data_IF_102909526801
#
_entry.id   IF_102909526801
#
_cell.length_a   1.000
_cell.length_b   1.000
_cell.length_c   1.000
_cell.angle_alpha   90.00
_cell.angle_beta   90.00
_cell.angle_gamma   90.00
#
_symmetry.space_group_name_H-M   'P 1'
#
loop_
_entity.id
_entity.type
_entity.pdbx_description
1 polymer ?
#
# COMPACT_ATOMS: atom_id res chain seq x y z
N UNK A 1 -15.14 -6.05 -6.78
CA UNK A 1 -13.66 -5.31 -6.50
C UNK A 1 -13.59 -5.75 -5.48
N UNK A 2 -14.45 -6.36 -3.84
CA UNK A 2 -13.37 -7.22 -2.57
C UNK A 2 -12.59 -7.73 -2.80
N UNK A 3 -12.77 -8.94 -3.59
CA UNK A 3 -11.74 -9.68 -4.04
C UNK A 3 -10.35 -9.84 -4.79
N UNK A 4 -10.05 -8.54 -5.38
CA UNK A 4 -9.08 -8.50 -5.85
C UNK A 4 -7.97 -7.94 -5.00
N UNK A 5 -8.23 -7.05 -4.33
CA UNK A 5 -6.94 -6.98 -3.16
C UNK A 5 -6.70 -7.64 -2.39
N UNK A 6 -7.69 -8.66 -2.06
CA UNK A 6 -7.39 -9.59 -1.30
C UNK A 6 -6.63 -10.78 -1.66
N UNK A 7 -6.54 -10.99 -3.24
CA UNK A 7 -6.07 -11.83 -3.60
C UNK A 7 -4.18 -11.10 -3.62
N UNK A 8 -4.32 -9.89 -4.29
CA UNK A 8 -3.24 -9.17 -4.63
C UNK A 8 -1.86 -8.77 -3.28
N UNK A 9 -2.75 -8.56 -2.28
CA UNK A 9 -1.96 -7.88 -1.31
C UNK A 9 -2.23 -9.17 0.07
N UNK A 10 -2.61 -10.18 0.42
CA UNK A 10 -2.70 -11.29 1.07
C UNK A 10 -1.85 -12.46 0.94
N UNK A 11 -1.63 -12.46 -0.23
CA UNK A 11 -0.64 -13.08 -1.15
C UNK A 11 0.77 -12.39 -0.58
N UNK A 12 0.73 -11.43 -0.33
CA UNK A 12 2.38 -11.05 0.16
C UNK A 12 2.45 -11.40 1.40
N UNK A 13 3.15 -12.84 1.84
CA UNK A 13 3.55 -13.39 2.68
C UNK A 13 4.70 -12.56 3.32
N UNK A 14 5.32 -11.41 4.03
CA UNK A 14 6.15 -11.10 4.28
C UNK A 14 6.07 -11.75 5.64
N UNK A 15 7.71 -11.56 5.51
CA UNK A 15 8.06 -12.60 7.00
C UNK A 15 8.09 -12.20 8.08
N UNK A 16 7.07 -10.89 8.36
CA UNK A 16 6.96 -10.41 9.58
C UNK A 16 4.86 -10.12 9.23
N UNK A 17 4.26 -10.84 10.16
CA UNK A 17 2.46 -10.55 9.97
C UNK A 17 2.11 -8.96 10.12
N UNK A 18 3.19 -8.01 10.65
CA UNK A 18 2.16 -6.77 10.71
C UNK A 18 2.39 -6.24 9.66
N UNK A 19 3.93 -6.28 8.74
CA UNK A 19 3.80 -5.83 7.38
C UNK A 19 2.65 -6.44 6.17
N UNK A 20 2.45 -8.25 6.65
CA UNK A 20 1.59 -8.59 5.63
C UNK A 20 -0.13 -7.89 6.18
N UNK A 21 -0.37 -7.58 7.31
CA UNK A 21 -1.30 -7.38 7.97
C UNK A 21 -1.39 -5.59 7.67
N UNK A 22 -0.70 -5.06 7.29
CA UNK A 22 -0.50 -3.45 6.43
C UNK A 22 -0.65 -3.54 5.47
N UNK A 23 0.47 -4.46 4.71
CA UNK A 23 -0.27 -4.38 3.12
C UNK A 23 -1.66 -4.65 2.73
N UNK A 24 -2.70 -5.33 3.10
CA UNK A 24 -3.70 -5.66 3.10
C UNK A 24 -4.24 -4.47 3.47
N UNK A 25 -4.38 -3.73 4.43
CA UNK A 25 -5.16 -2.64 4.93
C UNK A 25 -4.86 -1.57 3.64
N UNK A 26 -3.48 -1.21 3.33
CA UNK A 26 -3.10 -0.48 2.21
C UNK A 26 -3.92 -0.58 1.39
N UNK A 27 -3.83 -2.15 0.81
CA UNK A 27 -3.95 -2.69 -0.58
C UNK A 27 -5.81 -1.75 -0.82
N UNK A 28 -6.40 -2.92 0.33
CA UNK A 28 -8.25 -2.53 0.44
C UNK A 28 -7.97 -0.72 0.30
N UNK A 29 -7.65 -0.15 0.87
CA UNK A 29 -8.17 1.54 1.01
C UNK A 29 -7.83 2.19 -0.40
N UNK A 30 -6.62 1.61 -0.88
CA UNK A 30 -6.52 1.86 -2.56
C UNK A 30 -7.16 1.34 -3.36
N UNK A 31 -7.91 0.53 -3.39
CA UNK A 31 -8.84 -0.17 -4.02
C UNK A 31 -9.88 0.45 -4.28
N UNK A 32 -10.55 0.71 -2.88
CA UNK A 32 -11.21 1.77 -1.95
C UNK A 32 -11.57 3.34 -2.98
N UNK A 33 -10.26 3.93 -3.03
CA UNK A 33 -9.70 4.87 -3.77
C UNK A 33 -9.22 5.52 -4.63
N UNK A 34 -9.91 4.05 -5.54
CA UNK A 34 -9.03 3.99 -6.94
C UNK A 34 -9.17 5.09 -7.62
N UNK A 35 -8.55 5.83 -8.63
CA UNK A 35 -8.18 6.63 -9.00
C UNK A 35 -8.23 8.31 -8.47
N UNK A 36 -7.99 8.22 -6.93
CA UNK A 36 -7.81 8.99 -5.70
C UNK A 36 -6.47 9.46 -5.71
N UNK A 37 -5.95 10.75 -5.12
CA UNK A 37 -4.88 10.42 -4.81
C UNK A 37 -4.72 10.18 -3.37
N UNK A 38 -2.82 9.19 -3.32
CA UNK A 38 -2.94 8.31 -1.76
C UNK A 38 -3.07 9.46 -0.89
N UNK A 39 -2.87 11.26 -0.78
CA UNK A 39 -3.07 11.84 0.55
C UNK A 39 -4.85 11.97 0.43
N UNK A 40 -5.65 11.92 -0.45
CA UNK A 40 -7.12 12.28 -0.39
C UNK A 40 -7.73 10.63 0.30
N UNK A 41 -7.00 9.39 0.32
CA UNK A 41 -7.18 8.26 0.61
C UNK A 41 -6.76 8.10 2.18
N UNK A 42 -5.51 8.39 2.35
CA UNK A 42 -4.92 8.07 3.75
C UNK A 42 -4.63 10.02 4.21
N UNK A 43 -5.47 9.62 5.31
CA UNK A 43 -5.68 11.11 6.12
C UNK A 43 -4.83 11.45 7.12
N UNK A 44 -3.93 10.21 7.58
CA UNK A 44 -2.61 10.76 8.50
C UNK A 44 -1.38 10.66 7.79
N UNK A 45 0.09 11.66 8.71
CA UNK A 45 0.97 11.71 7.53
C UNK A 45 1.53 10.04 7.83
N UNK A 46 1.46 9.53 8.94
CA UNK A 46 1.87 8.27 9.03
C UNK A 46 0.96 6.90 7.85
N UNK A 47 0.37 6.98 7.97
CA UNK A 47 -0.35 6.02 6.88
C UNK A 47 0.11 6.77 5.43
N UNK A 48 -0.31 7.78 5.26
CA UNK A 48 0.71 8.03 3.86
C UNK A 48 2.02 7.34 3.90
N UNK A 49 3.28 8.01 5.01
CA UNK A 49 4.20 7.54 4.97
C UNK A 49 4.22 5.89 4.16
N UNK A 50 3.46 5.08 5.10
CA UNK A 50 3.76 3.55 5.07
C UNK A 50 3.09 3.29 3.50
N UNK A 51 2.36 4.23 3.02
CA UNK A 51 1.75 3.73 1.57
C UNK A 51 2.73 3.75 1.17
N UNK A 52 3.54 5.02 0.84
CA UNK A 52 5.16 5.19 0.01
C UNK A 52 5.99 4.28 0.13
N UNK A 53 6.27 3.76 1.35
CA UNK A 53 7.42 2.83 2.34
C UNK A 53 6.92 1.10 1.53
N UNK A 54 5.70 0.66 1.29
CA UNK A 54 5.06 -0.35 1.04
C UNK A 54 4.52 -0.19 -1.31
N UNK A 55 5.27 1.42 -1.71
CA UNK A 55 5.50 0.90 -3.23
C UNK A 55 6.73 0.66 -3.66
N UNK A 56 6.76 -0.33 -4.21
CA UNK A 56 8.26 -0.35 -5.43
C UNK A 56 8.95 0.46 -5.87
N UNK A 57 8.84 1.74 -5.30
CA UNK A 57 9.38 2.96 -5.62
C UNK A 57 10.90 2.96 -4.72
N UNK A 58 11.39 1.50 -4.56
CA UNK A 58 12.29 1.47 -3.78
C UNK A 58 13.45 2.23 -4.57
N UNK A 59 14.18 3.72 -4.28
CA UNK A 59 15.20 3.97 -4.77
C UNK A 59 15.13 3.85 -6.38
N UNK A 60 14.25 4.89 -7.35
CA UNK A 60 14.27 5.25 -8.73
C UNK A 60 15.70 6.03 -8.24
N UNK A 61 16.94 5.61 -8.20
CA UNK A 61 18.03 5.61 -8.18
C UNK A 61 18.00 7.37 -8.78
N UNK A 62 17.70 8.41 -8.57
CA UNK A 62 18.48 9.32 -9.09
C UNK A 62 19.58 8.73 -9.74
N UNK A 63 19.72 8.06 -11.00
CA UNK A 63 20.92 8.54 -11.88
C UNK A 63 20.26 9.80 -12.79
N UNK A 64 20.14 10.94 -11.65
CA UNK A 64 20.74 12.24 -12.88
C UNK A 64 21.99 13.12 -12.22
#
# INVERSE_FOLDING_TARGET
MQTWWKKNFAECQFSDQRLTHRALKIGQAICEGFGQALSSIFKTATELKRSYEFSPMGKLALLL
#
